data_IF_643831366690
#
_entry.id   IF_643831366690
#
_cell.length_a   1.000
_cell.length_b   1.000
_cell.length_c   1.000
_cell.angle_alpha   90.00
_cell.angle_beta   90.00
_cell.angle_gamma   90.00
#
_symmetry.space_group_name_H-M   'P 1'
#
loop_
_entity.id
_entity.type
_entity.pdbx_description
1 polymer ?
#
# COMPACT_ATOMS: atom_id res chain seq x y z
N UNK A 1 18.10 11.27 -14.56
CA UNK A 1 17.00 11.45 -13.00
C UNK A 1 16.05 10.48 -14.18
N UNK A 2 15.46 9.67 -13.72
CA UNK A 2 14.74 8.68 -14.22
C UNK A 2 13.10 9.44 -13.86
N UNK A 3 12.58 9.09 -14.80
CA UNK A 3 11.69 10.30 -14.88
C UNK A 3 10.11 9.87 -13.84
N UNK A 4 9.55 10.49 -12.74
CA UNK A 4 8.93 10.26 -11.70
C UNK A 4 7.45 9.41 -12.16
N UNK A 5 7.77 8.08 -11.52
CA UNK A 5 5.96 6.80 -11.78
C UNK A 5 5.03 7.31 -11.26
N UNK A 6 4.82 8.31 -10.25
CA UNK A 6 3.65 8.71 -9.64
C UNK A 6 3.84 10.16 -9.61
N UNK A 7 2.72 10.99 -10.37
CA UNK A 7 2.74 12.01 -9.84
C UNK A 7 1.35 12.89 -9.36
N UNK A 8 1.65 13.95 -8.39
CA UNK A 8 0.58 14.41 -8.01
C UNK A 8 0.51 15.94 -8.53
N UNK A 9 -0.96 16.17 -9.36
CA UNK A 9 -0.37 17.39 -9.96
C UNK A 9 -1.70 18.00 -9.46
N UNK A 10 -1.40 18.96 -8.90
CA UNK A 10 -2.39 20.20 -8.39
C UNK A 10 -3.76 19.61 -7.48
N UNK A 11 -3.52 18.26 -6.71
CA UNK A 11 -4.44 17.29 -5.99
C UNK A 11 -5.11 18.50 -4.80
N UNK A 12 -6.43 18.06 -4.81
CA UNK A 12 -7.22 18.72 -3.58
C UNK A 12 -8.07 17.68 -3.04
N UNK A 13 -8.33 17.95 -1.66
CA UNK A 13 -9.34 16.63 -1.11
C UNK A 13 -10.04 17.30 -0.02
N UNK A 14 -11.08 16.90 -0.02
CA UNK A 14 -12.42 17.91 1.13
C UNK A 14 -13.08 16.40 1.14
N UNK A 15 -13.49 16.75 3.05
CA UNK A 15 -14.26 16.07 3.19
C UNK A 15 -15.51 16.51 4.09
N UNK A 16 -17.02 16.71 3.56
CA UNK A 16 -17.61 17.81 3.50
C UNK A 16 -17.17 18.97 3.23
N UNK A 17 -17.38 20.15 3.79
CA UNK A 17 -16.71 21.56 3.76
C UNK A 17 -15.27 21.66 3.59
N UNK A 18 -14.85 20.67 4.95
CA UNK A 18 -13.72 20.51 5.27
C UNK A 18 -12.53 20.14 4.16
N UNK A 19 -11.79 21.09 3.78
CA UNK A 19 -10.62 21.15 2.84
C UNK A 19 -9.61 20.41 3.73
N UNK A 20 -9.02 19.14 3.16
CA UNK A 20 -7.92 18.28 3.72
C UNK A 20 -6.43 18.41 2.83
N UNK A 21 -6.64 18.56 1.77
CA UNK A 21 -5.26 18.88 0.64
C UNK A 21 -5.67 20.06 -0.05
N UNK A 22 -4.47 20.73 -0.48
CA UNK A 22 -4.54 22.08 -0.92
C UNK A 22 -3.95 22.28 -1.89
N UNK A 23 -3.67 21.55 -3.20
CA UNK A 23 -3.32 22.32 -4.63
C UNK A 23 -1.56 21.41 -4.22
N UNK A 24 -1.38 20.06 -3.92
CA UNK A 24 -0.61 19.25 -3.56
C UNK A 24 0.08 18.98 -5.23
N UNK A 25 1.23 19.90 -5.45
CA UNK A 25 1.95 18.91 -6.53
C UNK A 25 3.72 18.28 -6.30
N UNK A 26 3.51 17.29 -6.33
CA UNK A 26 4.65 16.24 -6.26
C UNK A 26 5.03 15.07 -6.71
N UNK A 27 6.35 14.65 -6.90
CA UNK A 27 6.45 13.37 -7.86
C UNK A 27 7.35 12.70 -7.23
N UNK A 28 7.10 11.37 -7.48
CA UNK A 28 8.14 10.22 -6.93
C UNK A 28 8.48 9.24 -8.00
N UNK A 29 10.10 8.91 -7.78
CA UNK A 29 10.99 8.66 -8.87
C UNK A 29 11.08 6.92 -8.04
N UNK A 30 11.70 6.27 -9.24
CA UNK A 30 12.16 4.85 -8.50
C UNK A 30 13.13 4.58 -7.90
N UNK A 31 13.33 4.10 -7.09
CA UNK A 31 14.54 3.52 -6.21
C UNK A 31 14.59 4.81 -4.93
N UNK A 32 13.63 5.40 -5.01
CA UNK A 32 14.13 6.58 -3.89
C UNK A 32 12.72 6.26 -2.87
N UNK A 33 13.74 6.51 -1.74
CA UNK A 33 12.66 6.45 -0.33
C UNK A 33 12.36 7.97 0.07
N UNK A 34 10.94 7.81 0.37
CA UNK A 34 10.80 9.37 0.49
C UNK A 34 9.61 8.78 1.66
N UNK A 35 9.89 10.44 2.78
CA UNK A 35 9.87 9.99 3.79
C UNK A 35 8.75 11.32 4.09
N UNK A 36 7.27 11.27 4.51
CA UNK A 36 6.32 12.30 4.62
C UNK A 36 5.62 12.93 6.03
N UNK A 37 6.60 14.03 6.39
CA UNK A 37 7.21 13.93 7.66
C UNK A 37 6.04 15.35 8.20
N UNK A 38 5.11 15.65 9.43
CA UNK A 38 4.34 16.70 9.51
C UNK A 38 3.50 16.22 11.19
N UNK A 39 2.82 17.31 11.46
CA UNK A 39 2.08 17.12 12.68
C UNK A 39 0.95 16.97 12.30
N UNK A 40 0.10 15.78 13.39
CA UNK A 40 -0.93 15.07 13.39
C UNK A 40 -2.07 16.13 12.91
N UNK A 41 -3.41 15.90 11.91
CA UNK A 41 -4.25 16.33 11.15
C UNK A 41 -3.52 16.87 9.59
N UNK A 42 -2.12 16.96 9.71
CA UNK A 42 -2.02 17.86 8.13
C UNK A 42 -2.06 17.00 6.73
N UNK A 43 -3.12 15.99 7.22
CA UNK A 43 -3.50 15.47 6.41
C UNK A 43 -2.80 14.37 5.34
N UNK A 44 -1.77 13.72 6.14
CA UNK A 44 -0.64 12.75 5.79
C UNK A 44 -1.32 11.80 5.29
N UNK A 45 -2.11 11.11 6.15
CA UNK A 45 -2.66 9.69 6.17
C UNK A 45 -3.96 9.93 4.52
N UNK A 46 -4.68 11.38 4.29
CA UNK A 46 -5.03 11.60 3.44
C UNK A 46 -4.47 11.47 2.04
N UNK A 47 -3.02 12.19 1.91
CA UNK A 47 -1.79 12.14 0.83
C UNK A 47 -1.83 11.13 0.11
N UNK A 48 -1.83 9.90 1.58
CA UNK A 48 -1.13 8.37 0.95
C UNK A 48 -2.50 7.94 0.59
N UNK A 49 -3.62 8.03 1.32
CA UNK A 49 -4.75 7.58 0.40
C UNK A 49 -5.31 8.68 -0.83
N UNK A 50 -5.19 9.28 -1.00
CA UNK A 50 -5.31 10.01 -2.73
C UNK A 50 -3.81 9.25 -3.68
N UNK A 51 -2.68 9.25 -3.33
CA UNK A 51 -1.90 8.98 -3.83
C UNK A 51 -1.90 7.61 -4.32
N UNK A 52 -1.86 6.78 -3.22
CA UNK A 52 -2.74 5.35 -3.61
C UNK A 52 -4.21 4.78 -4.52
N UNK A 53 -4.88 5.64 -4.40
CA UNK A 53 -5.93 5.85 -5.78
C UNK A 53 -7.96 4.87 -4.74
N UNK A 54 -6.78 4.77 -3.51
CA UNK A 54 -8.08 4.62 -2.21
C UNK A 54 -9.11 5.86 -1.93
N UNK A 55 -8.61 6.84 -2.24
CA UNK A 55 -9.68 8.17 -2.26
C UNK A 55 -9.27 9.10 -3.80
N UNK A 56 -10.64 9.34 -4.22
CA UNK A 56 -10.39 9.96 -5.17
C UNK A 56 -9.90 11.75 -4.88
N UNK A 57 -8.97 12.79 -5.74
CA UNK A 57 -9.19 14.04 -5.40
C UNK A 57 -10.18 14.63 -6.02
N UNK A 58 -10.58 15.57 -5.19
CA UNK A 58 -11.63 16.56 -5.68
C UNK A 58 -11.13 17.29 -6.75
N UNK A 59 -10.11 17.89 -6.71
CA UNK A 59 -9.06 18.41 -8.07
C UNK A 59 -7.82 17.68 -7.73
N UNK A 60 -7.36 18.25 -9.34
CA UNK A 60 -6.64 18.09 -9.99
C UNK A 60 -6.08 16.49 -10.41
N UNK A 61 -5.14 15.95 -10.37
CA UNK A 61 -5.11 14.41 -10.76
C UNK A 61 -3.65 13.94 -10.30
N UNK A 62 -4.39 12.82 -10.13
CA UNK A 62 -3.00 11.34 -9.51
C UNK A 62 -2.30 10.82 -10.86
N UNK A 63 -1.35 10.35 -10.99
CA UNK A 63 -0.87 10.15 -12.43
C UNK A 63 -0.17 8.89 -12.19
N UNK A 64 0.06 7.42 -12.10
CA UNK A 64 -0.12 6.18 -12.16
C UNK A 64 1.06 6.04 -13.60
N UNK A 65 2.15 6.01 -13.76
CA UNK A 65 3.37 5.71 -14.88
C UNK A 65 2.64 7.32 -16.00
N UNK A 66 2.20 6.95 -17.09
CA UNK A 66 1.50 7.58 -17.92
C UNK A 66 0.04 7.72 -18.06
N UNK A 67 -0.71 7.33 -16.69
CA UNK A 67 -2.28 7.11 -16.78
C UNK A 67 -2.79 7.46 -15.60
N UNK A 68 -4.06 8.30 -15.48
CA UNK A 68 -4.91 8.54 -14.20
C UNK A 68 -4.65 7.59 -13.28
N UNK A 69 -4.61 7.55 -12.29
CA UNK A 69 -4.63 6.37 -11.14
C UNK A 69 -6.37 5.70 -11.16
N UNK A 70 -7.17 6.89 -11.53
CA UNK A 70 -8.83 6.46 -11.25
C UNK A 70 -9.09 5.73 -12.85
N UNK A 71 -7.90 5.33 -13.84
CA UNK A 71 -8.34 4.60 -15.25
C UNK A 71 -7.89 3.44 -14.89
N UNK A 72 -7.24 3.07 -13.81
CA UNK A 72 -6.96 1.96 -13.22
C UNK A 72 -7.59 0.88 -12.92
N UNK A 73 -7.92 -0.59 -13.63
CA UNK A 73 -8.55 -1.59 -13.03
C UNK A 73 -8.01 -2.35 -11.78
N UNK A 74 -8.93 -1.88 -10.59
CA UNK A 74 -8.35 -2.76 -9.17
C UNK A 74 -7.05 -3.40 -9.12
N UNK A 75 -7.36 -4.78 -9.96
CA UNK A 75 -6.93 -5.53 -10.12
C UNK A 75 -5.19 -5.42 -10.92
N UNK A 76 -5.16 -4.56 -11.48
CA UNK A 76 -4.18 -3.77 -12.63
C UNK A 76 -3.53 -2.98 -11.32
N UNK A 77 -4.14 -2.38 -10.36
CA UNK A 77 -3.46 -1.27 -9.85
C UNK A 77 -2.86 -2.21 -8.77
N UNK A 78 -3.60 -2.81 -8.09
CA UNK A 78 -3.24 -3.70 -7.47
C UNK A 78 -1.14 -4.60 -7.29
N UNK A 79 -0.98 -4.50 -8.57
CA UNK A 79 0.57 -5.07 -9.05
C UNK A 79 0.92 -4.19 -9.33
N UNK A 80 1.01 -2.74 -9.70
CA UNK A 80 1.85 -2.08 -9.58
C UNK A 80 2.31 -1.27 -7.88
N UNK A 81 1.05 -1.23 -6.87
CA UNK A 81 1.10 -0.82 -5.48
C UNK A 81 1.13 -1.52 -4.80
N UNK A 82 1.67 -1.43 -3.96
CA UNK A 82 0.86 -2.15 -2.39
C UNK A 82 0.88 -1.07 -1.15
N UNK A 83 -0.05 -1.16 -0.32
CA UNK A 83 -0.37 0.02 0.81
C UNK A 83 -0.24 -0.73 1.98
N UNK A 84 0.78 -0.56 3.06
CA UNK A 84 0.50 -1.25 4.60
C UNK A 84 0.11 -0.47 4.81
N UNK A 85 -1.52 -0.46 5.68
CA UNK A 85 -2.12 0.71 6.64
C UNK A 85 -1.56 0.62 8.20
N UNK A 86 -1.64 1.56 8.78
CA UNK A 86 -1.43 1.93 9.89
C UNK A 86 -2.16 0.83 11.30
N UNK A 87 -3.45 0.86 10.51
CA UNK A 87 -4.29 -0.16 11.77
C UNK A 87 -4.09 -1.56 11.03
N UNK A 88 -3.63 -2.77 11.85
CA UNK A 88 -3.44 -4.41 11.26
C UNK A 88 -4.46 -5.10 11.85
N UNK A 89 -5.56 -4.51 12.03
CA UNK A 89 -6.89 -5.36 12.87
C UNK A 89 -7.14 -6.58 12.14
N UNK A 90 -6.37 -7.90 12.10
CA UNK A 90 -6.81 -8.99 11.07
C UNK A 90 -8.09 -9.61 11.86
N UNK A 91 -9.36 -9.68 11.28
CA UNK A 91 -10.47 -10.22 12.21
C UNK A 91 -10.79 -11.49 12.06
N UNK A 92 -9.94 -11.96 11.68
CA UNK A 92 -10.02 -13.41 11.59
C UNK A 92 -9.37 -14.43 11.32
N UNK A 93 -9.16 -15.61 12.09
CA UNK A 93 -8.19 -16.40 12.47
C UNK A 93 -7.51 -17.13 11.04
N UNK A 94 -6.70 -16.20 10.35
CA UNK A 94 -5.86 -16.54 9.54
C UNK A 94 -4.50 -16.66 10.14
N UNK A 95 -3.79 -17.91 9.39
CA UNK A 95 -2.30 -18.00 9.60
C UNK A 95 -1.30 -16.84 9.20
N UNK A 96 -0.25 -16.72 9.27
CA UNK A 96 1.06 -15.96 8.33
C UNK A 96 0.76 -16.59 7.50
N UNK A 97 0.93 -17.41 7.09
CA UNK A 97 1.27 -18.05 5.86
C UNK A 97 -0.03 -17.93 4.69
N UNK A 98 -1.01 -17.94 5.27
CA UNK A 98 -2.58 -17.88 4.50
C UNK A 98 -2.44 -15.82 4.07
N UNK A 99 -2.27 -15.19 5.22
CA UNK A 99 -1.87 -13.85 4.85
C UNK A 99 -0.93 -13.03 4.39
N UNK A 100 0.44 -13.89 4.14
CA UNK A 100 1.19 -13.31 3.11
C UNK A 100 0.34 -14.02 1.89
N UNK A 101 0.02 -15.03 1.40
CA UNK A 101 -0.36 -15.65 0.45
C UNK A 101 -1.59 -14.94 -0.19
N UNK A 102 -2.37 -14.25 0.65
CA UNK A 102 -3.19 -12.79 0.03
C UNK A 102 -3.00 -12.31 -0.94
N UNK A 103 -1.74 -11.58 -0.55
CA UNK A 103 -0.98 -10.66 -1.12
C UNK A 103 -0.17 -11.19 -2.84
N UNK A 104 -0.58 -12.52 -3.66
CA UNK A 104 -0.54 -13.02 -4.75
C UNK A 104 -2.14 -13.02 -5.41
N UNK A 105 -3.32 -12.67 -4.33
CA UNK A 105 -4.57 -12.49 -4.88
C UNK A 105 -4.88 -11.57 -6.56
N UNK A 106 -3.81 -10.61 -6.67
CA UNK A 106 -4.07 -9.78 -7.79
C UNK A 106 -3.44 -10.62 -8.74
N UNK A 107 -2.72 -11.56 -8.48
CA UNK A 107 -1.59 -12.40 -9.75
C UNK A 107 -2.48 -13.25 -10.51
N UNK A 108 -1.93 -14.22 -11.76
CA UNK A 108 -2.62 -15.42 -12.19
C UNK A 108 -1.39 -16.60 -11.21
N UNK A 109 -2.77 -17.37 -10.95
CA UNK A 109 -2.53 -18.30 -10.25
C UNK A 109 -1.16 -19.39 -10.91
N UNK A 110 -0.33 -19.45 -10.10
CA UNK A 110 0.88 -20.39 -10.36
C UNK A 110 1.48 -20.62 -9.01
N UNK A 111 0.91 -22.03 -9.07
CA UNK A 111 1.06 -22.31 -7.45
C UNK A 111 2.62 -22.87 -6.73
N UNK A 112 3.20 -23.42 -7.99
CA UNK A 112 5.13 -23.20 -7.79
C UNK A 112 5.86 -22.01 -7.65
N UNK A 113 5.20 -21.35 -8.61
CA UNK A 113 6.03 -19.26 -8.25
C UNK A 113 5.50 -18.78 -6.73
N UNK A 114 4.00 -18.66 -6.46
CA UNK A 114 3.50 -18.61 -5.50
C UNK A 114 4.20 -18.97 -4.15
N UNK A 115 4.30 -19.96 -4.13
CA UNK A 115 5.22 -20.98 -2.88
C UNK A 115 6.63 -20.22 -2.72
N UNK A 116 6.87 -20.08 -4.15
CA UNK A 116 8.18 -19.46 -3.75
C UNK A 116 8.91 -17.91 -3.21
N UNK A 117 7.58 -17.19 -3.84
CA UNK A 117 7.30 -15.92 -3.36
C UNK A 117 6.98 -15.58 -2.05
N UNK A 118 6.27 -16.45 -1.80
CA UNK A 118 5.54 -16.40 0.00
C UNK A 118 6.99 -16.94 0.72
N UNK A 119 7.52 -17.59 0.47
CA UNK A 119 8.93 -18.25 1.45
C UNK A 119 9.75 -17.47 0.96
N UNK A 120 10.08 -16.51 0.22
CA UNK A 120 11.01 -15.42 0.07
C UNK A 120 10.31 -14.50 1.04
N UNK A 121 9.04 -13.77 0.86
CA UNK A 121 8.61 -12.74 1.81
C UNK A 121 8.49 -13.41 3.26
N UNK A 122 8.20 -14.11 3.62
CA UNK A 122 8.27 -15.10 4.86
C UNK A 122 9.78 -14.51 5.55
N UNK A 123 10.87 -15.56 4.46
CA UNK A 123 12.11 -14.97 5.10
C UNK A 123 12.74 -13.60 5.00
N UNK A 124 12.32 -12.89 4.56
CA UNK A 124 12.56 -11.02 4.39
C UNK A 124 12.07 -10.81 5.72
N UNK A 125 11.22 -11.32 5.92
CA UNK A 125 10.52 -10.96 7.30
C UNK A 125 10.72 -11.39 8.35
N UNK A 126 11.38 -12.14 8.22
CA UNK A 126 12.44 -13.06 9.63
C UNK A 126 10.83 -13.71 9.91
N UNK A 127 9.72 -14.17 9.47
CA UNK A 127 8.74 -14.69 9.76
C UNK A 127 8.21 -16.67 9.70
N UNK A 128 9.74 -17.32 9.01
CA UNK A 128 9.38 -18.28 8.64
C UNK A 128 8.98 -19.44 10.49
N UNK A 129 9.55 -19.29 11.37
CA UNK A 129 8.85 -19.79 12.54
C UNK A 129 7.62 -19.89 12.92
N UNK A 130 6.94 -18.44 12.68
CA UNK A 130 5.39 -18.21 12.96
C UNK A 130 4.15 -18.31 11.59
N UNK A 131 5.10 -18.84 10.73
CA UNK A 131 4.33 -19.25 9.34
C UNK A 131 2.91 -20.11 9.58
N UNK A 132 3.16 -21.02 11.09
CA UNK A 132 1.30 -21.19 11.10
C UNK A 132 0.78 -20.70 12.57
N UNK A 133 1.32 -19.77 12.89
CA UNK A 133 0.84 -18.78 14.13
C UNK A 133 -0.30 -18.09 13.23
N UNK A 134 -1.59 -18.23 14.41
CA UNK A 134 -2.49 -17.39 14.13
C UNK A 134 -2.18 -16.19 13.78
N UNK A 135 -2.37 -14.99 13.37
CA UNK A 135 -1.95 -13.22 13.30
C UNK A 135 -2.47 -12.68 14.37
N UNK A 136 -3.94 -13.12 15.18
CA UNK A 136 -4.29 -12.30 16.11
C UNK A 136 -3.47 -12.91 17.66
N UNK A 137 -2.95 -13.81 17.27
CA UNK A 137 -1.71 -14.01 18.63
C UNK A 137 -0.21 -13.59 18.77
N UNK A 138 0.45 -13.17 17.46
CA UNK A 138 1.34 -12.06 17.63
C UNK A 138 1.40 -10.70 18.03
N UNK A 139 2.71 -10.60 18.83
CA UNK A 139 2.65 -9.29 19.42
C UNK A 139 2.58 -8.23 18.36
N UNK A 140 2.51 -7.16 18.71
CA UNK A 140 2.84 -5.38 17.52
C UNK A 140 3.92 -5.72 16.71
N UNK A 141 4.88 -6.46 16.98
CA UNK A 141 6.06 -6.03 16.18
C UNK A 141 6.16 -7.36 15.25
N UNK A 142 5.62 -8.24 15.63
CA UNK A 142 5.34 -9.60 14.78
C UNK A 142 3.90 -9.62 13.81
N UNK A 143 2.75 -8.72 13.99
CA UNK A 143 1.68 -8.48 13.25
C UNK A 143 2.37 -7.47 12.32
N UNK A 144 2.85 -6.62 12.37
CA UNK A 144 3.84 -5.79 11.46
C UNK A 144 4.65 -6.21 10.38
N UNK A 145 5.28 -7.01 10.96
CA UNK A 145 6.39 -8.03 9.85
C UNK A 145 5.42 -9.14 9.35
N UNK A 146 4.22 -9.52 9.63
CA UNK A 146 3.83 -10.48 8.94
C UNK A 146 3.04 -9.58 7.63
N UNK A 147 2.31 -8.25 8.50
CA UNK A 147 1.83 -7.13 7.14
C UNK A 147 2.92 -7.01 5.67
N UNK A 148 3.97 -6.56 6.61
CA UNK A 148 5.41 -6.59 5.67
C UNK A 148 5.11 -7.46 4.67
N UNK A 149 5.59 -8.52 4.72
CA UNK A 149 5.96 -9.88 3.82
C UNK A 149 4.79 -9.93 3.14
#
# INVERSE_FOLDING_TARGET
MSAPFLQLRAVGVRFGERAILHDITLGFSPGTLTALVGPNGAGKSTLLAVASGDVPADAGQVILHDQPIGHWKAKALARERAVMPQDHAVRFAFTVDEVVAMGRLPHPADPARDAALIESALDRAEMQGLRSREVRTLSGGEAARATFA
#
